data_IF_792248076661
#
_entry.id   IF_792248076661
#
_cell.length_a   1.000
_cell.length_b   1.000
_cell.length_c   1.000
_cell.angle_alpha   90.00
_cell.angle_beta   90.00
_cell.angle_gamma   90.00
#
_symmetry.space_group_name_H-M   'P 1'
#
loop_
_entity.id
_entity.type
_entity.pdbx_description
1 polymer ?
#
# COMPACT_ATOMS: atom_id res chain seq x y z
N UNK A 1 15.42 8.99 5.44
CA UNK A 1 13.88 8.16 5.12
C UNK A 1 13.39 8.58 5.88
N UNK A 2 11.69 8.94 5.59
CA UNK A 2 10.54 9.51 6.43
C UNK A 2 9.04 8.84 6.13
N UNK A 3 8.54 8.21 6.64
CA UNK A 3 7.31 7.29 6.60
C UNK A 3 6.24 8.29 6.52
N UNK A 4 5.52 8.20 5.64
CA UNK A 4 4.37 9.51 5.12
C UNK A 4 3.30 8.56 5.54
N UNK A 5 2.73 7.21 5.56
CA UNK A 5 1.37 6.69 5.40
C UNK A 5 1.75 5.04 5.71
N UNK A 6 0.55 4.67 6.18
CA UNK A 6 0.36 3.16 6.49
C UNK A 6 -0.81 2.69 6.66
N UNK A 7 -1.14 1.80 5.73
CA UNK A 7 -2.36 0.95 6.14
C UNK A 7 -2.42 0.10 5.57
N UNK A 8 -3.44 -0.96 6.21
CA UNK A 8 -3.50 -2.44 6.32
C UNK A 8 -5.11 -2.92 5.01
N UNK A 9 -4.42 -3.46 4.62
CA UNK A 9 -5.64 -4.42 3.65
C UNK A 9 -5.72 -5.75 3.59
N UNK A 10 -7.25 -6.09 3.42
CA UNK A 10 -7.21 -7.39 3.24
C UNK A 10 -6.75 -7.99 1.96
N UNK A 11 -5.75 -9.26 2.24
CA UNK A 11 -5.94 -9.69 1.14
C UNK A 11 -6.57 -11.64 1.26
N UNK A 12 -5.81 -12.23 -0.08
CA UNK A 12 -6.04 -13.69 -0.06
C UNK A 12 -4.91 -14.26 -0.24
N UNK A 13 -4.29 -14.96 1.10
CA UNK A 13 -3.29 -15.82 0.21
C UNK A 13 -3.46 -17.20 -0.68
N UNK A 14 -2.33 -16.48 -1.58
CA UNK A 14 -2.38 -17.62 -3.22
C UNK A 14 -1.93 -18.87 -2.55
N UNK A 15 -1.41 -19.00 -1.83
CA UNK A 15 -0.71 -20.71 -1.39
C UNK A 15 -2.22 -21.35 -0.72
N UNK A 16 -2.75 -20.82 0.22
CA UNK A 16 -3.99 -21.34 1.13
C UNK A 16 -5.11 -20.72 0.94
N UNK A 17 -5.28 -19.97 0.20
CA UNK A 17 -6.52 -19.25 -0.26
C UNK A 17 -7.41 -18.57 0.92
N UNK A 18 -6.27 -18.40 1.76
CA UNK A 18 -7.54 -18.05 2.97
C UNK A 18 -7.25 -16.46 3.29
N UNK A 19 -8.40 -15.66 4.06
CA UNK A 19 -8.01 -14.27 4.01
C UNK A 19 -6.40 -13.82 5.16
N UNK A 20 -6.28 -13.15 4.58
CA UNK A 20 -5.20 -12.43 5.44
C UNK A 20 -5.08 -11.12 5.15
N UNK A 21 -3.69 -10.46 6.51
CA UNK A 21 -4.13 -9.26 6.26
C UNK A 21 -1.99 -8.55 6.16
N UNK A 22 -2.22 -7.34 4.85
CA UNK A 22 -0.82 -7.23 4.22
C UNK A 22 -1.05 -5.68 5.02
N UNK A 23 0.08 -5.56 5.39
CA UNK A 23 0.73 -4.26 5.34
C UNK A 23 1.22 -3.40 4.70
N UNK A 24 0.99 -2.09 4.42
CA UNK A 24 1.61 -1.54 3.21
C UNK A 24 2.31 0.37 3.74
N UNK A 25 3.05 0.39 4.04
CA UNK A 25 3.72 1.50 4.05
C UNK A 25 4.46 2.33 2.89
N UNK A 26 4.19 3.60 3.00
CA UNK A 26 4.96 4.33 2.06
C UNK A 26 6.08 5.51 2.43
N UNK A 27 6.92 5.50 2.12
CA UNK A 27 8.06 6.16 2.76
C UNK A 27 8.57 7.20 1.69
N UNK A 28 9.61 8.32 2.08
CA UNK A 28 9.75 9.11 1.47
C UNK A 28 11.11 9.15 1.67
N UNK A 29 12.21 9.16 0.83
CA UNK A 29 13.34 8.85 0.74
C UNK A 29 13.81 9.83 -0.12
N UNK A 30 15.52 10.31 -0.09
CA UNK A 30 16.20 11.43 -1.00
C UNK A 30 15.86 11.27 -1.85
N UNK A 31 15.83 9.98 -2.58
CA UNK A 31 15.86 9.74 -4.68
C UNK A 31 14.29 9.77 -5.20
N UNK A 32 13.51 9.87 -3.85
CA UNK A 32 11.89 9.52 -4.78
C UNK A 32 11.10 8.88 -3.72
N UNK A 33 10.35 7.67 -3.90
CA UNK A 33 9.25 6.67 -2.91
C UNK A 33 9.65 5.65 -2.57
N UNK A 34 9.35 4.98 -1.84
CA UNK A 34 9.30 3.33 -1.60
C UNK A 34 8.08 2.90 -0.71
N UNK A 35 7.57 2.06 -1.18
CA UNK A 35 6.64 0.92 -0.71
C UNK A 35 7.11 -0.22 -0.23
N UNK A 36 7.02 0.07 0.97
CA UNK A 36 7.18 -1.27 1.62
C UNK A 36 5.89 -2.30 2.16
N UNK A 37 5.79 -3.67 1.39
CA UNK A 37 4.90 -4.60 1.61
C UNK A 37 5.14 -5.47 2.53
N UNK A 38 4.39 -6.10 3.47
CA UNK A 38 4.88 -6.92 4.74
C UNK A 38 3.24 -7.89 4.42
N UNK A 39 3.80 -9.39 3.96
CA UNK A 39 2.74 -10.18 4.13
C UNK A 39 2.45 -11.08 5.36
N UNK A 40 1.49 -10.70 6.01
CA UNK A 40 1.26 -11.51 7.42
C UNK A 40 1.19 -13.16 7.10
N UNK A 41 1.58 -13.64 6.37
CA UNK A 41 1.63 -15.15 6.29
C UNK A 41 1.73 -16.16 7.36
N UNK A 42 0.99 -17.10 7.87
CA UNK A 42 0.72 -17.90 8.61
C UNK A 42 1.81 -18.67 8.70
N UNK A 43 2.15 -19.47 7.51
CA UNK A 43 3.05 -20.10 7.81
C UNK A 43 4.51 -20.72 7.28
N UNK A 44 5.06 -19.92 6.66
CA UNK A 44 6.87 -19.88 6.37
C UNK A 44 6.79 -18.51 5.36
N UNK A 45 7.87 -17.63 6.09
CA UNK A 45 8.60 -16.48 5.62
C UNK A 45 7.47 -15.00 5.33
N UNK A 46 7.79 -14.25 6.22
CA UNK A 46 7.48 -13.05 5.69
C UNK A 46 7.83 -12.52 4.55
N UNK A 47 6.89 -12.39 2.99
CA UNK A 47 7.75 -11.81 1.84
C UNK A 47 7.31 -10.25 2.08
N UNK A 48 8.58 -9.49 2.44
CA UNK A 48 8.75 -8.24 2.58
C UNK A 48 9.36 -7.52 1.16
N UNK A 49 8.56 -7.20 0.84
CA UNK A 49 8.73 -6.77 -0.86
C UNK A 49 8.98 -5.47 -0.50
N UNK A 50 9.98 -4.97 -1.40
CA UNK A 50 9.98 -3.41 -1.58
C UNK A 50 10.13 -2.76 -3.16
N UNK A 51 9.00 -1.73 -2.94
CA UNK A 51 8.77 -1.17 -4.57
C UNK A 51 9.28 0.36 -4.12
N UNK A 52 10.18 0.24 -5.28
CA UNK A 52 10.43 1.74 -6.07
C UNK A 52 9.34 2.46 -7.20
N UNK A 53 9.06 3.87 -6.43
CA UNK A 53 7.97 4.34 -6.80
C UNK A 53 8.48 5.98 -7.26
N UNK A 54 8.09 5.87 -8.83
CA UNK A 54 7.90 7.38 -9.11
C UNK A 54 7.01 8.16 -8.43
N UNK A 55 7.08 9.57 -8.86
CA UNK A 55 6.14 10.67 -7.95
C UNK A 55 4.84 10.54 -8.20
N UNK A 56 4.37 10.02 -9.48
CA UNK A 56 2.62 9.53 -9.89
C UNK A 56 1.93 8.59 -9.12
N UNK A 57 3.26 7.32 -8.96
CA UNK A 57 2.57 6.49 -8.47
C UNK A 57 2.65 5.98 -7.53
N UNK A 58 3.43 7.07 -6.28
CA UNK A 58 3.36 7.16 -4.93
C UNK A 58 1.60 8.06 -4.34
N UNK A 59 1.60 8.95 -5.51
CA UNK A 59 0.58 9.90 -5.44
C UNK A 59 -0.55 9.19 -5.60
N UNK A 60 -0.88 8.48 -6.60
CA UNK A 60 -1.81 7.28 -6.78
C UNK A 60 -1.80 6.33 -5.83
N UNK A 61 -1.11 5.67 -5.00
CA UNK A 61 -1.47 5.19 -4.29
C UNK A 61 -1.96 5.62 -2.76
N UNK A 62 -1.56 6.79 -2.35
CA UNK A 62 -1.66 8.16 -1.35
C UNK A 62 -3.72 8.59 -1.25
N UNK A 63 -4.10 7.90 -2.89
CA UNK A 63 -5.71 8.59 -3.04
C UNK A 63 -6.34 7.52 -3.73
N UNK A 64 -6.16 6.16 -3.65
CA UNK A 64 -6.59 4.90 -3.98
C UNK A 64 -7.65 4.90 -3.25
N UNK A 65 -7.58 5.27 -1.63
CA UNK A 65 -8.91 5.05 -1.16
C UNK A 65 -9.62 6.45 -0.83
N UNK A 66 -9.28 7.43 -1.22
CA UNK A 66 -9.92 8.51 -1.13
C UNK A 66 -11.16 8.22 -1.92
N UNK A 67 -12.10 8.83 -0.82
CA UNK A 67 -13.21 9.06 -1.54
C UNK A 67 -14.06 9.59 -2.94
N UNK A 68 -14.24 9.07 -4.02
CA UNK A 68 -14.34 9.97 -4.68
C UNK A 68 -15.57 10.96 -4.49
N UNK A 69 -15.00 12.16 -3.75
CA UNK A 69 -15.43 13.26 -3.31
C UNK A 69 -16.39 13.44 -4.27
N UNK A 70 -17.53 13.67 -4.23
CA UNK A 70 -19.51 13.91 -5.26
C UNK A 70 -18.71 14.56 -6.77
N UNK A 71 -18.28 13.98 -7.44
CA UNK A 71 -18.07 14.77 -8.85
C UNK A 71 -19.49 15.25 -9.25
N UNK A 72 -19.16 16.60 -8.48
CA UNK A 72 -20.57 17.91 -9.27
C UNK A 72 -21.89 17.55 -8.07
N UNK A 73 -21.91 18.30 -7.42
CA UNK A 73 -23.42 19.11 -7.44
C UNK A 73 -23.14 20.24 -7.34
N UNK A 74 -23.20 21.18 -8.50
CA UNK A 74 -23.43 22.54 -8.35
C UNK A 74 -25.19 22.53 -8.26
N UNK A 75 -25.31 22.86 -7.24
CA UNK A 75 -26.53 24.14 -7.29
C UNK A 75 -26.25 24.94 -5.72
#
# INVERSE_FOLDING_TARGET
>A
MQMLHSRTIDSIDADTLTECSEREILFRIEAGFVLYLTHARSISATQDQVIFLGTREALLWLNENAPLAEARGVS
#
